data_IF_491428706622
#
_entry.id   IF_491428706622
#
_cell.length_a   1.000
_cell.length_b   1.000
_cell.length_c   1.000
_cell.angle_alpha   90.00
_cell.angle_beta   90.00
_cell.angle_gamma   90.00
#
_symmetry.space_group_name_H-M   'P 1'
#
loop_
_entity.id
_entity.type
_entity.pdbx_description
1 polymer ?
#
# COMPACT_ATOMS: atom_id res chain seq x y z
N UNK A 1 -5.72 28.33 -10.65
CA UNK A 1 -6.56 27.60 -9.88
C UNK A 1 -6.34 26.52 -8.73
N UNK A 2 -5.90 26.54 -7.33
CA UNK A 2 -5.77 26.13 -6.52
C UNK A 2 -6.46 24.55 -6.93
N UNK A 3 -6.11 23.38 -7.18
CA UNK A 3 -6.28 22.02 -7.88
C UNK A 3 -7.80 21.62 -6.70
N UNK A 4 -9.25 21.86 -7.66
CA UNK A 4 -9.99 21.67 -7.04
C UNK A 4 -10.54 20.37 -7.08
N UNK A 5 -9.81 19.30 -8.14
CA UNK A 5 -10.06 17.94 -8.21
C UNK A 5 -9.11 17.42 -7.46
N UNK A 6 -7.97 18.02 -6.66
CA UNK A 6 -6.94 17.00 -5.56
C UNK A 6 -7.97 17.39 -4.56
N UNK A 7 -8.80 17.99 -4.50
CA UNK A 7 -9.16 18.52 -3.09
C UNK A 7 -10.78 17.59 -2.97
N UNK A 8 -11.39 17.20 -4.38
CA UNK A 8 -12.60 16.56 -4.68
C UNK A 8 -11.81 14.95 -3.40
N UNK A 9 -10.77 14.78 -4.47
CA UNK A 9 -10.32 13.24 -4.43
C UNK A 9 -9.60 13.17 -2.75
N UNK A 10 -9.31 14.37 -1.71
CA UNK A 10 -9.17 14.03 -0.82
C UNK A 10 -10.24 13.75 -0.24
N UNK A 11 -11.30 14.63 0.00
CA UNK A 11 -12.47 14.55 0.04
C UNK A 11 -13.05 12.81 0.33
N UNK A 12 -13.09 12.68 -0.75
CA UNK A 12 -13.79 11.06 -1.22
C UNK A 12 -12.74 10.48 -0.65
N UNK A 13 -11.74 10.37 -0.21
CA UNK A 13 -10.73 9.16 0.15
C UNK A 13 -11.28 9.57 1.98
N UNK A 14 -11.13 11.03 2.69
CA UNK A 14 -11.87 11.15 3.63
C UNK A 14 -13.33 9.96 4.34
N UNK A 15 -14.27 10.23 3.12
CA UNK A 15 -15.95 10.17 3.46
C UNK A 15 -14.97 8.54 3.20
N UNK A 16 -14.69 8.11 2.39
CA UNK A 16 -14.20 6.39 2.48
C UNK A 16 -13.87 5.92 4.34
N UNK A 17 -12.74 6.29 4.51
CA UNK A 17 -12.51 6.34 6.32
C UNK A 17 -13.08 6.22 7.21
N UNK A 18 -14.02 7.27 6.76
CA UNK A 18 -14.91 7.82 8.08
C UNK A 18 -16.14 6.20 7.80
N UNK A 19 -16.78 5.85 6.63
CA UNK A 19 -17.54 5.07 6.75
C UNK A 19 -17.33 3.99 7.53
N UNK A 20 -15.78 3.93 7.36
CA UNK A 20 -15.14 2.50 8.00
C UNK A 20 -15.00 2.48 9.47
N UNK A 21 -15.43 3.39 9.96
CA UNK A 21 -14.83 3.60 11.51
C UNK A 21 -13.67 4.14 11.91
N UNK A 22 -12.66 5.05 10.41
CA UNK A 22 -11.96 5.77 11.11
C UNK A 22 -12.29 7.12 10.84
N UNK A 23 -12.78 7.67 12.02
CA UNK A 23 -13.22 8.82 12.66
C UNK A 23 -12.46 9.61 12.97
N UNK A 24 -10.89 9.05 13.47
CA UNK A 24 -9.91 9.99 14.01
C UNK A 24 -9.04 10.64 12.79
N UNK A 25 -8.99 12.08 12.65
CA UNK A 25 -8.01 12.38 11.58
C UNK A 25 -6.92 12.01 11.64
N UNK A 26 -6.17 11.87 12.47
CA UNK A 26 -4.48 11.03 12.90
C UNK A 26 -4.79 9.89 12.39
N UNK A 27 -4.89 8.85 12.74
CA UNK A 27 -5.09 7.40 11.92
C UNK A 27 -5.39 7.92 10.63
N UNK A 28 -6.60 8.39 10.25
CA UNK A 28 -7.05 8.79 8.87
C UNK A 28 -5.32 9.29 7.63
N UNK A 29 -4.81 10.47 7.86
CA UNK A 29 -3.70 10.75 7.66
C UNK A 29 -2.24 10.01 7.42
N UNK A 30 -2.36 8.55 8.73
CA UNK A 30 -1.26 8.02 8.74
C UNK A 30 -2.11 6.51 7.65
N UNK A 31 -2.99 6.76 7.56
CA UNK A 31 -3.63 5.52 6.60
C UNK A 31 -3.17 5.67 4.77
N UNK A 32 -3.66 7.14 4.81
CA UNK A 32 -3.51 7.40 3.33
C UNK A 32 -2.02 7.84 3.02
N UNK A 33 -1.06 7.92 4.24
CA UNK A 33 0.28 7.99 4.32
C UNK A 33 0.92 6.67 3.64
N UNK A 34 0.40 5.54 4.63
CA UNK A 34 0.67 4.24 3.64
C UNK A 34 0.55 3.80 2.95
N UNK A 35 -0.84 4.11 1.93
CA UNK A 35 -1.47 3.92 0.93
C UNK A 35 -0.71 4.67 0.02
N UNK A 36 -0.11 5.45 0.21
CA UNK A 36 0.77 6.50 -1.04
C UNK A 36 2.04 6.27 -0.72
N UNK A 37 2.65 5.72 0.15
CA UNK A 37 3.95 4.82 0.22
C UNK A 37 3.79 3.64 -0.76
N UNK A 38 2.96 2.35 -0.42
CA UNK A 38 2.63 1.47 -0.85
C UNK A 38 2.79 1.59 -2.37
N UNK A 39 2.15 2.79 -2.97
CA UNK A 39 1.50 2.73 -4.09
C UNK A 39 2.73 3.40 -4.91
N UNK A 40 3.69 4.37 -3.96
CA UNK A 40 4.44 4.46 -4.88
C UNK A 40 6.00 3.33 -5.16
N UNK A 41 6.32 2.92 -4.03
CA UNK A 41 7.20 1.77 -4.03
C UNK A 41 6.87 0.48 -5.42
N UNK A 42 5.33 0.33 -5.37
CA UNK A 42 4.61 -0.12 -6.75
C UNK A 42 4.97 0.34 -7.64
N UNK A 43 4.99 1.61 -8.57
CA UNK A 43 5.73 1.61 -9.65
C UNK A 43 6.95 1.50 -10.02
N UNK A 44 7.52 1.66 -8.54
CA UNK A 44 9.18 2.17 -8.68
C UNK A 44 9.88 0.22 -8.85
N UNK A 45 8.69 -0.78 -8.47
CA UNK A 45 9.15 -2.13 -8.48
C UNK A 45 8.93 -1.97 -9.99
N UNK A 46 7.76 -1.71 -10.28
CA UNK A 46 7.15 -1.88 -11.84
C UNK A 46 8.29 -0.76 -12.72
N UNK A 47 8.67 0.02 -12.90
CA UNK A 47 9.99 0.46 -13.31
C UNK A 47 10.93 -0.11 -13.58
N UNK A 48 11.77 -0.39 -12.67
CA UNK A 48 12.46 -1.63 -12.70
C UNK A 48 12.66 -2.56 -13.53
N UNK A 49 11.24 -3.49 -13.16
CA UNK A 49 11.12 -4.36 -13.83
C UNK A 49 11.20 -4.00 -14.86
N UNK A 50 10.37 -3.40 -16.06
CA UNK A 50 10.18 -2.84 -17.26
C UNK A 50 11.83 -2.87 -17.50
N UNK A 51 12.46 -1.99 -17.23
CA UNK A 51 13.57 -1.87 -17.25
C UNK A 51 14.33 -2.92 -17.34
N UNK A 52 14.71 -4.12 -16.30
CA UNK A 52 15.04 -5.21 -16.64
C UNK A 52 14.89 -5.80 -17.92
N UNK A 53 13.71 -5.99 -18.24
CA UNK A 53 13.22 -6.55 -19.56
C UNK A 53 14.22 -6.52 -20.68
N UNK A 54 13.83 -4.75 -20.69
CA UNK A 54 15.26 -3.80 -21.77
C UNK A 54 16.33 -4.32 -21.46
N UNK A 55 16.82 -4.41 -20.41
CA UNK A 55 18.50 -4.55 -20.43
C UNK A 55 19.16 -6.20 -20.20
N UNK A 56 18.35 -6.92 -20.62
CA UNK A 56 18.52 -8.27 -20.43
C UNK A 56 18.94 -8.62 -18.64
N UNK A 57 18.81 -7.84 -18.24
CA UNK A 57 18.94 -7.83 -16.64
C UNK A 57 18.18 -8.64 -15.16
N UNK A 58 18.53 -9.84 -14.91
CA UNK A 58 17.28 -10.34 -14.10
C UNK A 58 17.09 -9.18 -13.02
N UNK A 59 15.89 -8.64 -13.03
CA UNK A 59 15.58 -8.01 -11.68
C UNK A 59 14.26 -9.04 -11.25
N UNK A 60 14.31 -8.98 -9.87
CA UNK A 60 13.51 -9.98 -8.93
C UNK A 60 12.33 -8.54 -8.28
N UNK A 61 11.11 -8.98 -8.27
CA UNK A 61 10.30 -7.72 -7.87
C UNK A 61 10.58 -7.76 -6.38
N UNK A 62 10.35 -6.42 -5.63
CA UNK A 62 10.34 -6.27 -3.77
C UNK A 62 9.15 -6.96 -3.20
N UNK A 63 8.30 -7.50 -4.31
CA UNK A 63 6.76 -7.86 -3.56
C UNK A 63 6.98 -9.40 -4.40
N UNK A 64 7.44 -9.96 -4.45
CA UNK A 64 7.80 -11.53 -4.95
C UNK A 64 8.36 -12.07 -3.51
N UNK A 65 7.96 -12.79 -2.89
CA UNK A 65 8.52 -13.73 -1.50
C UNK A 65 7.25 -14.02 -0.61
N UNK A 66 7.52 -14.84 0.30
CA UNK A 66 6.57 -14.66 1.31
C UNK A 66 6.51 -14.00 2.60
N UNK A 67 5.74 -13.02 2.69
CA UNK A 67 5.52 -12.29 4.15
C UNK A 67 4.65 -12.55 5.15
N UNK A 68 5.34 -12.42 6.36
CA UNK A 68 5.41 -13.29 7.40
C UNK A 68 4.47 -11.96 7.96
N UNK A 69 3.02 -12.04 8.31
CA UNK A 69 2.22 -10.96 9.24
C UNK A 69 2.15 -11.50 10.49
N UNK A 70 2.97 -10.45 11.07
CA UNK A 70 3.19 -10.46 12.78
C UNK A 70 1.81 -9.62 13.56
N UNK A 71 0.37 -10.35 13.99
CA UNK A 71 -0.26 -9.53 14.61
C UNK A 71 0.27 -8.88 15.83
N UNK A 72 -0.13 -8.20 15.93
CA UNK A 72 0.59 -7.40 17.34
C UNK A 72 -0.80 -7.82 18.28
N UNK A 73 -0.98 -8.88 18.25
CA UNK A 73 -2.02 -9.54 19.57
C UNK A 73 -0.93 -9.29 21.00
N UNK A 74 -1.60 -8.84 22.03
CA UNK A 74 -1.10 -9.07 23.07
C UNK A 74 -0.77 -10.55 23.78
N UNK A 75 0.32 -11.02 23.58
CA UNK A 75 0.84 -12.30 23.57
C UNK A 75 0.31 -13.53 23.45
N UNK A 76 0.31 -14.15 22.04
CA UNK A 76 -0.19 -15.65 21.87
C UNK A 76 -0.54 -15.43 19.55
N UNK A 77 -0.50 -14.08 19.42
CA UNK A 77 -0.82 -14.31 17.59
C UNK A 77 -0.44 -15.27 16.51
N UNK A 78 -1.09 -15.78 16.29
CA UNK A 78 -0.98 -16.89 15.23
C UNK A 78 -0.57 -16.03 14.06
N UNK A 79 1.44 -16.28 13.32
CA UNK A 79 1.89 -15.57 12.26
C UNK A 79 0.94 -16.38 11.05
N UNK A 80 0.28 -15.91 10.48
CA UNK A 80 0.27 -16.03 8.87
C UNK A 80 0.74 -15.65 7.87
N UNK A 81 1.18 -16.29 7.07
CA UNK A 81 2.21 -16.32 6.09
C UNK A 81 1.04 -15.81 4.84
N UNK A 82 1.00 -14.78 4.11
CA UNK A 82 0.26 -14.25 3.14
C UNK A 82 1.33 -14.03 1.75
N UNK A 83 0.54 -14.55 0.66
CA UNK A 83 1.30 -14.60 -0.55
C UNK A 83 0.81 -13.42 -1.11
N UNK A 84 1.58 -13.21 -2.39
CA UNK A 84 1.24 -12.56 -3.43
C UNK A 84 0.24 -12.75 -3.95
N UNK A 85 0.06 -13.80 -4.12
CA UNK A 85 -1.69 -14.49 -4.58
C UNK A 85 -2.84 -14.46 -4.15
N UNK A 86 -2.79 -14.11 -3.02
CA UNK A 86 -3.46 -13.60 -1.78
C UNK A 86 -4.36 -12.40 -2.08
N UNK A 87 -3.57 -11.29 -2.87
CA UNK A 87 -4.18 -10.07 -3.02
C UNK A 87 -4.36 -9.92 -4.48
N UNK A 88 -5.24 -10.84 -5.62
CA UNK A 88 -5.33 -10.88 -6.58
C UNK A 88 -7.01 -10.30 -6.52
#
# INVERSE_FOLDING_TARGET
>A
MLNTELKSNINKLWDKFWSRGLSNPMDSIEQISYLLFIRRLEEMDNEKLENSKSSNEKYISIFDGDYKFVSRERSGGKSEVIKKADFK
#
